data_IF_239774787185
#
_entry.id   IF_239774787185
#
_cell.length_a   1.000
_cell.length_b   1.000
_cell.length_c   1.000
_cell.angle_alpha   90.00
_cell.angle_beta   90.00
_cell.angle_gamma   90.00
#
_symmetry.space_group_name_H-M   'P 1'
#
loop_
_entity.id
_entity.type
_entity.pdbx_description
1 polymer ?
#
# COMPACT_ATOMS: atom_id res chain seq x y z
N UNK A 1 -26.27 -6.34 32.16
CA UNK A 1 -25.96 -5.57 30.81
C UNK A 1 -24.42 -5.72 30.53
N UNK A 2 -23.61 -6.47 30.15
CA UNK A 2 -22.29 -6.03 29.67
C UNK A 2 -22.21 -4.44 28.86
N UNK A 3 -21.44 -3.56 29.49
CA UNK A 3 -21.02 -2.28 29.08
C UNK A 3 -20.50 -2.42 27.88
N UNK A 4 -21.23 -2.25 27.07
CA UNK A 4 -20.86 -2.19 25.72
C UNK A 4 -19.17 -0.98 26.05
N UNK A 5 -17.92 -1.76 25.58
CA UNK A 5 -17.18 -0.94 25.25
C UNK A 5 -17.31 0.21 24.90
N UNK A 6 -16.58 1.49 24.75
CA UNK A 6 -16.52 2.76 24.43
C UNK A 6 -15.40 2.91 23.37
N UNK A 7 -15.96 2.87 22.22
CA UNK A 7 -15.15 2.22 21.32
C UNK A 7 -15.17 3.83 20.54
N UNK A 8 -13.88 4.49 20.36
CA UNK A 8 -13.21 5.55 20.01
C UNK A 8 -12.39 5.25 18.49
N UNK A 9 -11.88 4.39 18.18
CA UNK A 9 -11.60 4.35 16.70
C UNK A 9 -12.09 3.16 15.95
N UNK A 10 -12.06 3.17 14.79
CA UNK A 10 -12.18 1.80 13.91
C UNK A 10 -11.37 1.71 12.82
N UNK A 11 -10.25 0.77 12.81
CA UNK A 11 -9.36 0.60 11.63
C UNK A 11 -10.06 -0.64 10.58
N UNK A 12 -10.10 -0.40 9.46
CA UNK A 12 -10.89 -0.94 8.30
C UNK A 12 -9.78 -1.55 7.21
N UNK A 13 -9.70 -2.47 7.19
CA UNK A 13 -8.67 -3.54 6.36
C UNK A 13 -10.07 -3.40 4.97
N UNK A 14 -9.34 -2.74 4.07
CA UNK A 14 -9.72 -2.78 2.72
C UNK A 14 -10.27 -3.90 2.11
N UNK A 15 -8.84 -4.93 0.94
CA UNK A 15 -9.10 -5.54 0.18
C UNK A 15 -9.04 -7.10 0.85
N UNK A 16 -10.50 -7.86 0.23
CA UNK A 16 -11.10 -9.03 0.94
C UNK A 16 -11.82 -8.48 2.11
N UNK A 17 -12.16 -7.57 2.22
CA UNK A 17 -12.63 -7.10 3.98
C UNK A 17 -13.70 -6.24 3.80
N UNK A 18 -13.63 -5.18 3.53
CA UNK A 18 -14.58 -3.96 3.16
C UNK A 18 -14.61 -3.34 1.86
N UNK A 19 -13.93 -4.28 0.73
CA UNK A 19 -14.09 -4.11 0.07
C UNK A 19 -14.81 -4.80 -1.15
N UNK A 20 -16.15 -5.51 -1.96
CA UNK A 20 -16.12 -6.28 -2.66
C UNK A 20 -15.92 -7.14 -3.41
N UNK A 21 -15.08 -5.79 -4.22
CA UNK A 21 -14.41 -6.10 -5.28
C UNK A 21 -12.84 -5.01 -5.01
N UNK A 22 -11.75 -5.40 -5.94
CA UNK A 22 -10.76 -4.23 -5.84
C UNK A 22 -10.39 -2.78 -5.58
N UNK A 23 -12.09 -2.42 -5.71
CA UNK A 23 -12.24 -0.93 -5.51
C UNK A 23 -13.59 -0.31 -5.27
N UNK A 24 -14.67 -1.58 -5.44
CA UNK A 24 -16.16 -1.58 -4.68
C UNK A 24 -16.36 -1.65 -3.50
N UNK A 25 -17.18 -0.42 -2.60
CA UNK A 25 -17.61 -0.07 -1.89
C UNK A 25 -18.64 -0.40 -1.89
N UNK A 26 -19.65 -1.35 -1.08
CA UNK A 26 -20.91 -1.65 -1.13
C UNK A 26 -21.63 -0.28 -0.18
N UNK A 27 -23.37 0.13 -1.22
CA UNK A 27 -23.75 1.13 -0.51
C UNK A 27 -23.95 0.82 1.51
N UNK A 28 -24.11 -0.06 1.74
CA UNK A 28 -24.77 -0.70 2.98
C UNK A 28 -23.17 -0.15 3.69
N UNK A 29 -21.58 -1.05 3.42
CA UNK A 29 -20.70 -0.64 4.05
C UNK A 29 -20.38 0.81 4.31
N UNK A 30 -20.64 1.38 2.93
CA UNK A 30 -20.22 2.69 2.88
C UNK A 30 -21.30 4.02 4.52
N UNK A 31 -22.76 3.55 3.50
CA UNK A 31 -23.51 3.78 4.88
C UNK A 31 -23.56 3.68 6.36
N UNK A 32 -22.51 2.44 6.67
CA UNK A 32 -22.08 2.10 8.43
C UNK A 32 -20.82 2.98 8.61
N UNK A 33 -20.02 3.44 7.75
CA UNK A 33 -18.42 4.12 7.81
C UNK A 33 -19.53 5.51 7.93
N UNK A 34 -20.13 6.19 7.08
CA UNK A 34 -20.89 7.49 7.57
C UNK A 34 -21.13 8.00 9.09
N UNK A 35 -21.97 6.64 9.37
CA UNK A 35 -22.91 6.25 10.55
C UNK A 35 -21.99 6.48 11.91
N UNK A 36 -20.81 5.40 11.98
CA UNK A 36 -20.08 5.48 12.67
C UNK A 36 -19.33 6.67 12.82
N UNK A 37 -18.48 7.68 11.60
CA UNK A 37 -18.57 8.55 12.27
C UNK A 37 -19.30 9.97 12.48
N UNK A 38 -20.54 9.96 11.68
CA UNK A 38 -21.62 10.79 12.51
C UNK A 38 -21.56 10.62 13.86
N UNK A 39 -21.52 8.97 14.58
CA UNK A 39 -21.49 9.03 16.18
C UNK A 39 -20.33 9.16 16.83
N UNK A 40 -19.44 10.20 16.05
CA UNK A 40 -17.93 10.59 17.19
C UNK A 40 -16.94 9.56 16.82
N UNK A 41 -16.77 8.30 16.17
CA UNK A 41 -16.07 7.17 16.20
C UNK A 41 -14.91 7.65 15.45
N UNK A 42 -13.89 7.76 15.24
CA UNK A 42 -12.48 7.99 14.42
C UNK A 42 -12.70 6.70 13.46
N UNK A 43 -12.72 7.07 12.20
CA UNK A 43 -12.50 5.42 11.35
C UNK A 43 -11.72 5.90 10.43
N UNK A 44 -10.54 5.00 10.57
CA UNK A 44 -9.34 4.49 9.79
C UNK A 44 -9.43 3.85 8.49
N UNK A 45 -8.64 4.07 6.96
CA UNK A 45 -8.70 3.03 6.20
C UNK A 45 -7.30 2.16 6.39
N UNK A 46 -7.07 1.38 6.09
CA UNK A 46 -5.77 0.14 6.50
C UNK A 46 -5.35 -0.37 5.49
N UNK A 47 -4.34 -0.36 4.60
CA UNK A 47 -4.27 -0.86 3.49
C UNK A 47 -2.34 -1.21 2.99
N UNK A 48 -2.36 -2.98 2.69
CA UNK A 48 -1.33 -2.39 1.74
C UNK A 48 -1.09 -1.76 0.67
N UNK A 49 -1.54 -1.06 0.05
CA UNK A 49 -1.60 0.11 -1.40
C UNK A 49 -1.12 1.23 -0.72
N UNK A 50 -0.27 1.95 -1.51
CA UNK A 50 0.48 2.91 -1.49
C UNK A 50 -0.90 3.90 -1.38
N UNK A 51 -0.52 4.83 -0.76
CA UNK A 51 -1.86 5.95 -0.52
C UNK A 51 -2.52 6.45 -2.18
N UNK A 52 -1.53 7.08 -3.27
CA UNK A 52 -2.13 7.03 -4.64
C UNK A 52 -2.98 5.71 -5.18
N UNK A 53 -2.83 4.39 -4.70
CA UNK A 53 -3.88 3.70 -5.14
C UNK A 53 -5.30 3.13 -4.30
N UNK A 54 -5.41 4.26 -3.38
CA UNK A 54 -6.43 4.27 -2.40
C UNK A 54 -7.51 4.31 -3.42
N UNK A 55 -8.61 3.52 -3.33
CA UNK A 55 -9.87 3.61 -3.99
C UNK A 55 -10.71 5.00 -3.58
N UNK A 56 -10.88 5.73 -4.86
CA UNK A 56 -12.15 6.83 -4.57
C UNK A 56 -13.05 6.57 -3.87
N UNK A 57 -13.53 5.52 -3.88
CA UNK A 57 -14.78 5.05 -3.48
C UNK A 57 -14.80 5.34 -1.26
N UNK A 58 -13.53 4.93 -0.88
CA UNK A 58 -13.26 4.96 0.20
C UNK A 58 -12.98 6.33 0.71
N UNK A 59 -11.72 6.74 -0.29
CA UNK A 59 -11.02 8.11 -0.01
C UNK A 59 -12.17 9.57 0.36
N UNK A 60 -13.31 9.56 -0.64
CA UNK A 60 -14.50 10.44 -0.83
C UNK A 60 -15.27 10.49 0.42
N UNK A 61 -15.39 9.33 0.96
CA UNK A 61 -16.25 9.09 2.37
C UNK A 61 -15.90 10.38 3.50
N UNK A 62 -16.83 11.57 3.65
CA UNK A 62 -16.87 13.01 3.97
C UNK A 62 -16.53 12.26 6.06
N UNK A 63 -15.46 12.88 6.54
CA UNK A 63 -15.00 12.66 7.88
C UNK A 63 -14.04 11.41 7.94
N UNK A 64 -13.91 10.63 6.71
CA UNK A 64 -12.69 9.45 7.22
C UNK A 64 -11.11 10.06 6.51
N UNK A 65 -10.68 11.00 7.61
CA UNK A 65 -9.44 11.98 7.28
C UNK A 65 -8.05 10.96 7.31
N UNK A 66 -7.99 9.95 8.38
CA UNK A 66 -6.69 9.31 7.87
C UNK A 66 -6.74 7.91 7.38
N UNK A 67 -5.99 7.70 6.68
CA UNK A 67 -5.30 6.32 5.85
C UNK A 67 -3.89 5.99 6.61
N UNK A 68 -3.87 4.46 6.66
CA UNK A 68 -2.72 3.75 7.27
C UNK A 68 -2.51 3.04 5.89
N UNK A 69 -1.11 3.44 4.93
CA UNK A 69 -0.96 2.54 4.17
C UNK A 69 0.41 2.00 3.98
N UNK A 70 1.17 1.54 2.70
CA UNK A 70 2.40 0.70 2.22
C UNK A 70 2.55 -0.30 2.86
N UNK A 71 1.57 -0.90 3.83
CA UNK A 71 1.85 -1.93 5.38
C UNK A 71 1.85 -0.99 6.79
N UNK A 72 1.10 -0.25 6.65
CA UNK A 72 1.66 0.83 8.09
C UNK A 72 2.96 2.07 7.84
N UNK A 73 3.39 1.32 6.63
CA UNK A 73 4.82 2.16 6.53
C UNK A 73 4.75 4.02 6.55
N UNK A 74 3.34 4.00 6.04
CA UNK A 74 2.31 5.49 6.16
C UNK A 74 1.40 5.78 6.51
N UNK A 75 1.23 6.86 7.23
CA UNK A 75 0.28 7.32 7.95
C UNK A 75 -0.08 8.73 7.17
N UNK A 76 -1.63 9.14 6.37
CA UNK A 76 -1.76 10.24 6.01
C UNK A 76 -2.75 10.77 6.68
N UNK A 77 -3.46 11.81 6.73
CA UNK A 77 -4.29 12.74 7.21
C UNK A 77 -4.77 14.11 6.33
N UNK A 78 -5.84 13.75 6.28
CA UNK A 78 -6.60 14.62 4.71
C UNK A 78 -5.59 14.70 3.21
N UNK A 79 -5.19 13.67 2.87
CA UNK A 79 -4.26 13.59 1.87
C UNK A 79 -3.18 13.88 2.42
N UNK A 80 -2.63 14.41 3.90
CA UNK A 80 -0.66 14.99 4.02
C UNK A 80 -0.60 13.96 4.67
N UNK A 81 0.39 13.41 4.41
CA UNK A 81 1.55 12.20 4.69
C UNK A 81 1.59 12.96 6.53
N UNK A 82 1.84 12.52 7.80
CA UNK A 82 1.91 12.90 8.69
C UNK A 82 2.85 11.86 9.82
N UNK A 83 3.18 11.23 9.41
CA UNK A 83 3.76 10.16 9.85
C UNK A 83 4.81 9.27 8.75
N UNK A 84 5.79 8.59 8.39
CA UNK A 84 6.91 7.73 7.75
C UNK A 84 7.36 7.05 8.53
N UNK A 85 7.30 5.69 8.48
CA UNK A 85 8.20 4.49 9.11
C UNK A 85 9.21 3.91 7.24
N UNK A 86 10.22 4.70 7.20
CA UNK A 86 11.23 4.27 5.91
C UNK A 86 12.10 3.06 6.12
N UNK A 87 12.31 2.28 5.71
CA UNK A 87 13.59 1.34 5.25
C UNK A 87 14.66 2.47 5.31
N UNK A 88 16.04 1.88 6.28
CA UNK A 88 17.22 2.79 5.67
C UNK A 88 17.99 2.37 4.56
N UNK A 89 18.62 3.30 3.72
CA UNK A 89 19.46 2.63 2.65
C UNK A 89 20.28 1.74 3.37
N UNK A 90 21.33 1.52 3.62
CA UNK A 90 22.05 0.98 4.40
C UNK A 90 21.02 -0.48 4.49
N UNK A 91 20.20 -0.64 5.20
CA UNK A 91 19.29 -1.74 4.93
C UNK A 91 18.47 -2.43 3.73
N UNK A 92 18.60 -1.58 3.50
CA UNK A 92 17.95 -1.66 1.65
C UNK A 92 19.07 -2.67 1.40
N UNK A 93 20.43 -2.09 0.90
CA UNK A 93 21.18 -2.84 0.34
C UNK A 93 21.67 -4.18 1.27
N UNK A 94 21.62 -4.57 2.03
CA UNK A 94 21.67 -5.89 3.13
C UNK A 94 20.84 -6.54 2.72
N UNK A 95 19.39 -6.16 2.30
CA UNK A 95 18.25 -6.45 2.07
C UNK A 95 18.33 -7.17 0.30
N UNK A 96 19.08 -6.26 -0.57
CA UNK A 96 19.49 -6.60 -1.96
C UNK A 96 20.44 -7.56 -1.99
N UNK A 97 21.29 -7.36 -1.06
CA UNK A 97 22.63 -8.86 -0.71
C UNK A 97 21.78 -9.93 -0.67
N UNK A 98 21.33 -9.82 0.12
CA UNK A 98 20.86 -11.75 0.38
C UNK A 98 19.73 -12.38 -0.44
N UNK A 99 19.27 -11.48 -1.15
CA UNK A 99 18.35 -11.95 -2.17
C UNK A 99 19.00 -11.63 -3.85
N UNK A 100 20.02 -11.46 -3.89
CA UNK A 100 21.14 -11.00 -4.88
C UNK A 100 21.32 -12.48 -5.98
N UNK A 101 21.07 -13.99 -5.42
CA UNK A 101 21.14 -14.56 -6.02
C UNK A 101 19.54 -15.61 -6.17
N UNK A 102 18.78 -15.33 -5.67
CA UNK A 102 17.67 -15.53 -5.68
C UNK A 102 16.88 -15.39 -6.73
N UNK A 103 15.77 -15.99 -7.62
CA UNK A 103 15.25 -15.89 -8.22
C UNK A 103 13.62 -15.40 -7.95
N UNK A 104 14.00 -14.28 -7.14
CA UNK A 104 12.88 -13.70 -6.53
C UNK A 104 11.88 -12.27 -7.27
N UNK A 105 11.32 -12.10 -7.34
CA UNK A 105 10.63 -10.27 -7.39
C UNK A 105 10.41 -9.54 -6.64
N UNK A 106 11.21 -8.42 -6.63
CA UNK A 106 11.03 -7.27 -5.96
C UNK A 106 10.08 -6.05 -5.94
N UNK A 107 9.56 -5.18 -5.16
CA UNK A 107 8.50 -4.59 -5.23
C UNK A 107 9.10 -3.48 -4.25
N UNK A 108 8.69 -2.10 -4.93
CA UNK A 108 8.95 -1.27 -3.97
C UNK A 108 7.87 0.16 -3.84
N UNK A 109 7.78 0.83 -2.88
CA UNK A 109 7.16 1.75 -2.86
C UNK A 109 8.33 3.11 -2.53
N UNK A 110 8.59 3.84 -3.44
CA UNK A 110 9.44 4.60 -2.95
C UNK A 110 8.80 6.21 -3.57
N UNK A 111 8.54 7.43 -3.14
CA UNK A 111 8.54 8.50 -2.93
C UNK A 111 6.79 8.51 -3.56
N UNK A 112 5.98 7.47 -2.80
CA UNK A 112 4.66 7.52 -3.07
C UNK A 112 4.06 6.72 -4.53
N UNK A 113 5.10 6.26 -5.42
CA UNK A 113 5.04 5.60 -6.33
C UNK A 113 5.32 3.83 -6.03
N UNK A 114 4.47 2.88 -6.72
CA UNK A 114 4.99 1.56 -6.63
C UNK A 114 5.41 1.00 -7.62
N UNK A 115 6.86 0.50 -7.95
CA UNK A 115 8.11 -0.07 -8.68
C UNK A 115 7.87 -1.12 -8.91
N UNK A 116 7.31 -2.16 -9.91
CA UNK A 116 7.18 -2.95 -10.47
C UNK A 116 8.74 -3.99 -11.21
N UNK A 117 9.03 -5.41 -10.55
CA UNK A 117 9.68 -5.80 -11.83
C UNK A 117 9.18 -6.01 -12.97
N UNK A 118 9.80 -5.89 -13.89
CA UNK A 118 9.47 -6.37 -15.51
C UNK A 118 8.83 -7.39 -15.80
N UNK A 119 10.09 -8.73 -14.98
CA UNK A 119 9.38 -9.56 -15.46
C UNK A 119 8.24 -10.39 -14.77
N UNK A 120 7.74 -9.69 -13.55
CA UNK A 120 6.08 -10.08 -12.91
C UNK A 120 5.52 -9.42 -13.49
N UNK A 121 5.63 -8.52 -14.27
CA UNK A 121 4.52 -7.82 -15.24
C UNK A 121 4.15 -8.82 -16.48
N UNK A 122 5.44 -9.54 -17.05
CA UNK A 122 5.20 -9.99 -18.38
C UNK A 122 5.09 -11.38 -18.11
N UNK A 123 5.59 -11.84 -17.09
CA UNK A 123 5.29 -13.26 -16.66
C UNK A 123 4.58 -13.84 -15.04
N UNK A 124 3.12 -12.77 -15.02
CA UNK A 124 2.50 -12.84 -13.60
C UNK A 124 2.69 -14.36 -13.16
N UNK A 125 1.97 -15.46 -14.10
CA UNK A 125 2.37 -16.65 -13.51
C UNK A 125 3.07 -17.31 -13.28
N UNK A 126 4.92 -17.17 -13.73
CA UNK A 126 5.85 -17.76 -12.96
C UNK A 126 5.99 -17.46 -11.12
N UNK A 127 5.66 -16.09 -11.24
CA UNK A 127 5.83 -15.67 -9.95
C UNK A 127 4.32 -15.85 -8.90
N UNK A 128 3.77 -16.98 -9.24
CA UNK A 128 2.45 -16.88 -8.15
C UNK A 128 1.24 -16.18 -8.35
N UNK A 129 1.14 -15.14 -9.72
CA UNK A 129 0.26 -14.44 -9.63
C UNK A 129 -0.85 -15.41 -10.05
N UNK A 130 -2.49 -15.53 -9.64
CA UNK A 130 -3.46 -16.12 -10.03
C UNK A 130 -3.93 -15.36 -11.28
N UNK A 131 -4.25 -16.08 -12.75
CA UNK A 131 -4.76 -15.64 -14.07
C UNK A 131 -5.98 -14.84 -13.80
N UNK A 132 -6.87 -14.82 -12.50
CA UNK A 132 -7.70 -13.48 -12.59
C UNK A 132 -7.39 -12.42 -12.27
N UNK A 133 -6.06 -12.30 -10.92
CA UNK A 133 -5.59 -10.82 -10.78
C UNK A 133 -4.77 -9.89 -11.88
N UNK A 134 -4.61 -10.97 -13.31
CA UNK A 134 -3.60 -10.35 -14.09
C UNK A 134 -3.69 -8.73 -14.45
N UNK A 135 -5.26 -8.65 -14.84
CA UNK A 135 -5.52 -7.12 -14.92
C UNK A 135 -5.14 -5.57 -14.00
N UNK A 136 -5.63 -6.66 -12.59
CA UNK A 136 -5.23 -5.79 -11.48
C UNK A 136 -3.76 -5.24 -10.94
N UNK A 137 -2.81 -6.83 -11.23
CA UNK A 137 -1.72 -6.39 -10.93
C UNK A 137 -0.96 -5.50 -11.44
N UNK A 138 -1.42 -5.66 -13.39
CA UNK A 138 -0.78 -4.54 -14.33
C UNK A 138 -1.10 -3.17 -13.95
N UNK A 139 -2.40 -2.89 -13.48
CA UNK A 139 -3.08 -1.59 -13.46
C UNK A 139 -2.59 -1.19 -12.26
N UNK A 140 -1.73 -2.22 -10.76
CA UNK A 140 -1.37 -1.86 -9.34
C UNK A 140 -0.11 -0.91 -9.94
N UNK A 141 0.67 -0.86 -10.75
CA UNK A 141 2.53 -0.76 -11.39
C UNK A 141 2.16 0.75 -11.87
N UNK A 142 2.53 1.31 -10.57
CA UNK A 142 3.05 2.99 -11.34
C UNK A 142 4.27 2.83 -12.13
N UNK A 143 5.05 2.26 -11.95
CA UNK A 143 6.37 2.31 -13.03
C UNK A 143 6.83 0.78 -12.51
N UNK A 144 7.13 0.50 -14.39
CA UNK A 144 7.71 -0.90 -14.57
C UNK A 144 9.44 -0.89 -15.06
N UNK A 145 10.26 -1.75 -14.05
CA UNK A 145 11.34 -1.35 -14.24
C UNK A 145 12.41 -2.70 -13.88
N UNK A 146 13.46 -3.06 -14.49
CA UNK A 146 14.23 -3.96 -14.30
C UNK A 146 14.52 -4.10 -12.99
N UNK A 147 14.00 -3.92 -12.01
CA UNK A 147 14.67 -4.19 -10.38
C UNK A 147 15.76 -4.23 -9.70
N UNK A 148 16.36 -5.12 -10.25
CA UNK A 148 17.50 -5.29 -9.92
C UNK A 148 18.81 -4.33 -10.40
N UNK A 149 18.67 -3.96 -11.97
CA UNK A 149 19.65 -2.84 -12.28
C UNK A 149 19.06 -1.68 -11.90
N UNK A 150 17.96 -1.06 -11.48
CA UNK A 150 17.23 -0.16 -10.84
C UNK A 150 18.02 0.28 -9.20
N UNK A 151 17.63 -0.95 -8.65
CA UNK A 151 18.41 -0.74 -7.44
C UNK A 151 19.91 -0.72 -7.46
N UNK A 152 20.52 -1.35 -8.52
CA UNK A 152 22.08 -0.96 -8.61
C UNK A 152 22.45 0.49 -8.42
N UNK A 153 21.50 0.76 -9.46
CA UNK A 153 21.79 2.08 -9.60
C UNK A 153 21.74 3.18 -8.79
N UNK A 154 20.54 3.05 -7.72
CA UNK A 154 20.38 3.83 -6.21
C UNK A 154 21.48 3.22 -5.75
N UNK A 155 22.28 2.43 -5.53
CA UNK A 155 23.32 2.17 -4.87
C UNK A 155 24.36 2.62 -5.45
N UNK A 156 24.66 3.06 -6.44
CA UNK A 156 25.79 3.59 -7.28
C UNK A 156 25.49 5.01 -6.60
N UNK A 157 24.73 5.95 -6.67
CA UNK A 157 24.00 7.11 -6.17
C UNK A 157 24.29 7.37 -4.72
N UNK A 158 23.71 6.63 -3.81
CA UNK A 158 24.24 6.80 -3.06
C UNK A 158 25.94 6.85 -2.33
N UNK A 159 26.58 5.73 -2.87
CA UNK A 159 27.89 5.53 -2.54
C UNK A 159 28.79 6.72 -3.25
N UNK A 160 28.31 7.05 -4.21
CA UNK A 160 28.91 8.78 -5.12
C UNK A 160 28.53 10.12 -4.15
N UNK A 161 27.12 9.77 -3.72
CA UNK A 161 27.10 11.49 -2.11
C UNK A 161 27.81 11.21 -1.13
N UNK A 162 28.71 10.20 -0.90
CA UNK A 162 29.07 10.23 0.20
C UNK A 162 30.80 10.38 0.38
N UNK A 163 31.50 11.03 -1.01
CA UNK A 163 32.76 11.45 -1.19
C UNK A 163 32.93 12.97 -1.78
#
# INVERSE_FOLDING_TARGET
MDKMKDIKLIALDLDGTTLADSDTLSKRTHTAIESAIKSGITVVAASGRPFVMMPDSVMNIVGLDYAITSNGAVISKCGKTVHRSLILPDDVLKILGAVRNDDVILEGFIDGFTYADVRYVHRPLDYGCEPEYFEYTRSCHGKIVDMRSFLASIEMSLTSSAL
#
